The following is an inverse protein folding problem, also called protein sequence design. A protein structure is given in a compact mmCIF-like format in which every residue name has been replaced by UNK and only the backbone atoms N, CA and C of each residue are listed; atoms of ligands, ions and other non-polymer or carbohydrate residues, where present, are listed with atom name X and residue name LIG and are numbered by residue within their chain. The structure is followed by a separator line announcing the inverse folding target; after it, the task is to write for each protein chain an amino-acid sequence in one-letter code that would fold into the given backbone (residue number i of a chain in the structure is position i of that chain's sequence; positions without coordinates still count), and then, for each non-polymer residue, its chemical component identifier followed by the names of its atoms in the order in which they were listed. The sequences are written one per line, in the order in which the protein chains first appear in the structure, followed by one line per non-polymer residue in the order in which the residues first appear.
data_IF_668096204409
#
_entry.id   IF_668096204409
#
_cell.length_a   1.000
_cell.length_b   1.000
_cell.length_c   1.000
_cell.angle_alpha   90.00
_cell.angle_beta   90.00
_cell.angle_gamma   90.00
#
_symmetry.space_group_name_H-M   'P 1'
#
loop_
_entity.id
_entity.type
_entity.pdbx_description
1 polymer ?
#
# COMPACT_ATOMS: atom_id res chain seq x y z
N UNK A 1 10.29 14.63 -8.10
CA UNK A 1 9.09 15.30 -7.24
C UNK A 1 9.87 15.22 -6.15
N UNK A 2 10.78 15.10 -5.21
CA UNK A 2 11.48 15.36 -3.93
C UNK A 2 12.21 16.53 -4.28
N UNK A 3 12.41 17.35 -5.32
CA UNK A 3 12.93 18.57 -5.78
C UNK A 3 11.76 19.83 -5.91
N UNK A 4 10.41 19.45 -6.13
CA UNK A 4 9.20 20.10 -6.16
C UNK A 4 8.46 20.86 -4.82
N UNK A 5 8.45 22.03 -4.47
CA UNK A 5 7.59 22.38 -3.48
C UNK A 5 5.92 21.86 -4.00
N UNK A 6 5.19 21.62 -2.77
CA UNK A 6 3.97 21.07 -2.80
C UNK A 6 3.17 22.27 -3.84
N UNK A 7 3.25 23.55 -3.83
CA UNK A 7 2.80 24.22 -4.71
C UNK A 7 2.84 24.37 -6.32
N UNK A 8 3.99 23.69 -6.40
CA UNK A 8 4.57 23.45 -8.03
C UNK A 8 4.56 22.30 -8.32
N UNK A 9 3.78 20.92 -7.46
CA UNK A 9 2.90 19.89 -7.51
C UNK A 9 1.86 20.18 -7.87
N UNK A 10 0.82 20.82 -7.04
CA UNK A 10 -0.14 21.02 -7.67
C UNK A 10 -0.70 21.35 -8.85
N UNK A 11 0.22 22.23 -9.77
CA UNK A 11 0.24 22.90 -10.61
C UNK A 11 0.72 21.61 -12.13
N UNK A 12 1.16 20.62 -11.90
CA UNK A 12 1.64 19.90 -13.10
C UNK A 12 0.37 18.89 -13.37
N UNK A 13 0.21 18.67 -14.37
CA UNK A 13 -0.73 18.06 -15.47
C UNK A 13 -0.13 16.62 -15.02
N UNK A 14 -0.88 15.92 -14.43
CA UNK A 14 -0.94 14.23 -14.27
C UNK A 14 -1.90 13.16 -14.83
N UNK A 15 -2.57 13.85 -15.52
CA UNK A 15 -3.64 13.40 -16.50
C UNK A 15 -3.17 13.15 -18.42
N UNK A 16 -2.90 13.99 -18.82
CA UNK A 16 -2.45 14.63 -20.18
C UNK A 16 -1.55 13.22 -20.47
N UNK A 17 -0.70 12.61 -20.07
CA UNK A 17 0.22 11.23 -20.35
C UNK A 17 -0.87 10.11 -20.63
N UNK A 18 -1.58 10.02 -19.88
CA UNK A 18 -2.67 9.15 -20.19
C UNK A 18 -3.57 8.95 -21.11
N UNK A 19 -4.38 10.33 -21.53
CA UNK A 19 -5.15 10.43 -22.54
C UNK A 19 -5.60 11.94 -22.37
N UNK A 20 -6.19 12.58 -23.53
CA UNK A 20 -6.23 14.09 -23.88
C UNK A 20 -7.32 14.33 -23.10
N UNK A 21 -8.15 13.87 -22.67
CA UNK A 21 -9.75 13.82 -21.69
C UNK A 21 -9.26 13.93 -20.03
N UNK A 22 -8.20 13.37 -20.13
CA UNK A 22 -7.59 13.64 -18.27
C UNK A 22 -6.97 15.43 -18.20
N UNK A 23 -6.83 16.08 -19.53
CA UNK A 23 -6.08 16.69 -19.47
C UNK A 23 -6.34 18.26 -18.35
N UNK A 24 -5.12 18.38 -18.00
CA UNK A 24 -5.53 19.49 -16.07
C UNK A 24 -5.88 18.51 -14.96
N UNK A 25 -5.95 17.17 -14.76
CA UNK A 25 -5.90 16.98 -13.71
C UNK A 25 -4.48 16.90 -13.29
N UNK A 26 -4.50 17.60 -11.84
CA UNK A 26 -3.85 17.71 -10.95
C UNK A 26 -3.23 16.71 -10.08
N UNK A 27 -1.66 16.69 -9.55
CA UNK A 27 -1.28 15.35 -8.88
C UNK A 27 -2.25 16.05 -7.42
N UNK A 28 -3.60 14.38 -6.76
CA UNK A 28 -3.91 14.57 -5.67
C UNK A 28 -3.01 14.80 -4.55
N UNK A 29 -3.63 15.43 -3.78
CA UNK A 29 -2.82 15.28 -1.81
C UNK A 29 -3.87 14.77 -1.01
N UNK A 30 -2.52 14.32 0.00
CA UNK A 30 -3.04 13.04 0.78
C UNK A 30 -4.71 14.23 1.48
N UNK A 31 -4.59 15.23 1.95
CA UNK A 31 -6.30 15.31 1.88
C UNK A 31 -7.09 15.29 1.12
N UNK A 32 -7.08 15.95 -0.32
CA UNK A 32 -8.44 15.89 -1.14
C UNK A 32 -8.83 14.25 -0.83
N UNK A 33 -7.68 13.27 -1.36
CA UNK A 33 -7.92 11.81 -1.54
C UNK A 33 -8.61 11.15 0.30
N UNK A 34 -8.54 11.55 1.05
CA UNK A 34 -8.99 11.27 2.59
C UNK A 34 -11.10 12.12 2.47
N UNK A 35 -10.77 13.43 2.02
CA UNK A 35 -12.00 14.11 1.88
C UNK A 35 -12.67 12.94 0.98
N UNK A 36 -12.34 12.54 -0.24
CA UNK A 36 -13.28 11.97 -1.15
C UNK A 36 -13.81 10.38 -0.82
N UNK A 37 -12.65 10.07 -0.04
CA UNK A 37 -12.84 8.75 0.85
C UNK A 37 -14.50 8.98 1.79
N UNK A 38 -14.12 10.04 2.40
CA UNK A 38 -15.52 9.89 3.31
C UNK A 38 -16.61 9.86 3.18
N UNK A 39 -17.09 10.21 1.54
CA UNK A 39 -18.52 10.25 0.75
C UNK A 39 -18.56 8.45 -0.02
N UNK A 40 -16.90 8.03 -0.07
CA UNK A 40 -17.55 6.92 -1.05
C UNK A 40 -17.41 5.61 -0.47
N UNK A 41 -16.69 5.51 0.87
CA UNK A 41 -16.94 4.42 1.79
C UNK A 41 -15.75 3.07 1.04
N UNK A 42 -14.57 3.58 0.58
CA UNK A 42 -13.57 2.86 0.00
C UNK A 42 -12.36 2.79 0.86
N UNK A 43 -11.97 1.81 1.17
CA UNK A 43 -10.94 0.98 1.72
C UNK A 43 -9.53 1.88 0.88
N UNK A 44 -8.22 1.99 1.66
CA UNK A 44 -7.41 2.50 1.30
C UNK A 44 -5.47 2.03 1.81
N UNK A 45 -5.05 1.49 0.71
CA UNK A 45 -3.37 1.30 0.80
C UNK A 45 -2.96 2.50 0.61
N UNK A 46 -2.43 2.97 1.28
CA UNK A 46 -0.92 4.23 1.37
C UNK A 46 -0.37 3.42 1.18
N UNK A 47 0.37 3.37 0.04
CA UNK A 47 1.79 2.93 0.07
C UNK A 47 3.07 4.11 0.15
N UNK A 48 3.85 3.99 0.88
CA UNK A 48 5.09 5.09 1.58
C UNK A 48 6.28 4.75 0.67
N UNK A 49 6.69 5.44 -0.40
CA UNK A 49 7.83 5.21 -1.27
C UNK A 49 9.00 6.16 -0.52
N UNK A 50 9.68 5.61 0.58
CA UNK A 50 10.80 5.58 1.16
C UNK A 50 12.07 6.33 0.56
N UNK A 51 12.61 7.31 0.41
CA UNK A 51 13.82 7.80 -0.18
C UNK A 51 15.08 8.29 0.86
N UNK A 52 16.12 7.95 0.65
CA UNK A 52 16.97 8.73 1.59
C UNK A 52 17.42 8.86 3.16
N UNK A 53 16.72 8.19 3.99
CA UNK A 53 16.70 7.81 5.50
C UNK A 53 15.92 9.17 6.14
N UNK A 54 14.82 9.37 5.11
CA UNK A 54 13.40 10.11 5.58
C UNK A 54 12.64 9.72 6.23
N UNK A 55 12.37 8.21 7.03
CA UNK A 55 11.59 7.20 7.33
C UNK A 55 10.65 8.28 8.90
N UNK A 56 11.71 8.69 9.49
CA UNK A 56 10.81 9.35 10.73
C UNK A 56 10.09 10.59 10.32
N UNK A 57 10.67 11.79 9.53
CA UNK A 57 9.79 12.51 8.73
C UNK A 57 8.91 12.09 7.82
N UNK A 58 8.96 11.14 7.21
CA UNK A 58 7.64 10.66 6.35
C UNK A 58 6.63 10.39 7.56
N UNK A 59 7.05 9.27 8.35
CA UNK A 59 5.87 9.12 9.25
C UNK A 59 5.65 9.97 10.50
N UNK A 60 6.36 11.09 10.45
CA UNK A 60 5.59 11.87 11.30
C UNK A 60 4.36 12.93 10.25
N UNK A 61 4.70 13.14 9.02
CA UNK A 61 3.80 13.58 8.00
C UNK A 61 2.36 13.05 8.11
N UNK A 62 2.49 11.59 7.56
CA UNK A 62 1.49 11.12 7.32
C UNK A 62 0.77 10.68 9.05
N UNK A 63 1.69 10.67 9.97
CA UNK A 63 0.72 10.55 11.87
C UNK A 63 0.07 11.35 11.93
N UNK A 64 0.69 12.99 11.59
CA UNK A 64 -0.10 14.26 11.17
C UNK A 64 -1.09 14.67 10.45
N UNK A 65 -1.14 13.97 9.35
CA UNK A 65 -2.43 14.31 8.55
C UNK A 65 -3.34 12.97 8.80
N UNK A 66 -3.02 11.91 9.39
CA UNK A 66 -3.80 11.10 9.62
C UNK A 66 -4.34 11.05 11.08
N UNK A 67 -3.76 11.98 12.68
CA UNK A 67 -4.18 12.05 13.50
C UNK A 67 -5.96 12.91 13.65
N UNK A 68 -6.16 13.83 12.75
CA UNK A 68 -7.80 14.39 12.86
C UNK A 68 -8.27 12.89 11.96
N UNK A 69 -8.32 11.92 11.41
CA UNK A 69 -9.06 11.20 10.97
C UNK A 69 -8.07 9.95 10.54
N UNK A 70 -8.93 8.91 10.83
CA UNK A 70 -7.64 7.79 10.40
C UNK A 70 -9.12 7.32 9.87
N UNK A 71 -9.20 6.82 8.62
CA UNK A 71 -10.20 6.72 7.91
C UNK A 71 -10.90 4.86 7.97
N UNK A 72 -12.45 4.76 8.00
CA UNK A 72 -11.90 3.46 8.21
C UNK A 72 -11.73 2.24 7.21
N UNK A 73 -11.07 1.43 7.15
CA UNK A 73 -10.33 0.21 6.13
C UNK A 73 -9.50 0.78 5.34
N UNK A 74 -8.49 1.89 6.13
CA UNK A 74 -7.58 2.06 5.55
C UNK A 74 -6.28 1.77 6.56
N UNK A 75 -5.28 1.04 5.79
CA UNK A 75 -3.64 0.60 5.75
C UNK A 75 -2.31 1.32 5.04
N UNK A 76 -1.38 0.96 5.88
CA UNK A 76 -0.21 1.78 5.09
C UNK A 76 0.57 0.59 4.64
N UNK A 77 1.15 0.88 3.81
CA UNK A 77 2.41 -0.09 3.66
C UNK A 77 3.83 0.47 2.69
N UNK A 78 4.69 -0.32 2.92
CA UNK A 78 6.19 -0.01 2.56
C UNK A 78 7.04 -0.71 2.13
N UNK A 79 7.99 -0.73 1.36
CA UNK A 79 9.12 -1.35 1.35
C UNK A 79 10.22 -1.40 2.27
N UNK A 80 9.88 0.11 3.19
CA UNK A 80 11.18 0.66 4.26
C UNK A 80 10.91 0.21 5.72
N UNK A 81 11.22 -1.68 6.25
CA UNK A 81 11.20 -1.69 7.13
C UNK A 81 10.82 -0.50 8.60
N UNK A 82 12.10 0.14 8.77
CA UNK A 82 12.37 1.08 9.72
C UNK A 82 11.33 1.99 9.02
N UNK A 83 10.67 2.39 8.24
CA UNK A 83 9.44 3.55 8.18
C UNK A 83 8.25 2.91 8.94
N UNK A 84 8.14 1.69 8.29
CA UNK A 84 6.70 0.62 9.57
C UNK A 84 7.10 0.95 11.19
N UNK A 85 8.20 0.98 11.24
CA UNK A 85 8.30 0.44 12.89
C UNK A 85 8.41 2.41 13.30
N UNK A 86 8.45 3.08 12.69
CA UNK A 86 8.24 4.34 13.04
C UNK A 86 6.70 4.89 13.17
N UNK A 87 5.97 3.93 11.98
CA UNK A 87 4.57 4.06 12.13
C UNK A 87 3.73 3.30 13.12
N UNK A 88 4.32 2.02 13.38
CA UNK A 88 4.02 1.45 14.67
C UNK A 88 4.04 2.42 15.85
N UNK A 89 4.95 3.10 16.41
CA UNK A 89 5.14 3.90 17.68
C UNK A 89 4.21 4.96 16.98
N UNK A 90 3.76 5.68 16.60
CA UNK A 90 3.26 6.66 16.04
C UNK A 90 1.79 6.40 16.04
N UNK A 91 1.06 5.79 15.00
CA UNK A 91 -0.11 5.44 14.72
C UNK A 91 -0.49 3.27 15.04
N UNK A 92 0.02 2.92 16.08
CA UNK A 92 -0.17 1.88 16.63
C UNK A 92 -1.12 0.89 16.10
N UNK A 93 -2.43 1.77 16.04
CA UNK A 93 -3.66 1.08 15.46
C UNK A 93 -3.85 1.10 14.03
N UNK A 94 -2.99 1.79 13.04
CA UNK A 94 -2.88 1.57 11.55
C UNK A 94 -2.60 0.19 11.00
N UNK A 95 -3.31 -0.82 10.98
CA UNK A 95 -3.06 -1.63 10.14
C UNK A 95 -2.06 -1.33 8.66
N UNK A 96 -0.74 -1.93 9.41
CA UNK A 96 0.56 -2.02 8.29
C UNK A 96 1.02 -3.44 7.52
N UNK A 97 1.57 -3.01 6.51
CA UNK A 97 2.15 -4.28 5.73
C UNK A 97 3.38 -4.25 4.75
N UNK A 98 4.32 -5.35 5.15
CA UNK A 98 5.20 -5.22 4.27
C UNK A 98 5.54 -5.27 3.03
N UNK A 99 5.96 -4.50 1.73
CA UNK A 99 6.45 -5.00 0.20
C UNK A 99 7.29 -5.92 0.39
N UNK A 100 7.20 -6.67 -0.34
CA UNK A 100 8.93 -7.24 -0.75
C UNK A 100 8.68 -7.71 -2.09
N UNK A 101 9.89 -7.78 -2.89
CA UNK A 101 9.75 -9.00 -4.27
C UNK A 101 9.80 -10.25 -4.11
N UNK A 102 10.41 -10.36 -2.86
CA UNK A 102 11.15 -11.70 -2.43
C UNK A 102 10.39 -11.97 -0.88
N UNK A 103 10.47 -13.14 -0.69
CA UNK A 103 9.78 -13.67 0.62
C UNK A 103 11.03 -13.81 1.66
N UNK A 104 11.19 -12.65 2.52
CA UNK A 104 11.85 -12.62 3.89
C UNK A 104 12.01 -14.43 4.37
N UNK A 105 13.42 -14.62 4.68
CA UNK A 105 13.61 -16.40 5.41
C UNK A 105 12.71 -15.57 6.72
N UNK A 106 13.17 -14.85 7.18
CA UNK A 106 12.82 -14.21 8.65
C UNK A 106 11.71 -13.54 8.63
N UNK A 107 10.37 -14.10 7.44
CA UNK A 107 9.34 -13.10 7.41
C UNK A 107 8.07 -13.24 8.88
N UNK A 108 8.51 -14.47 9.29
CA UNK A 108 7.71 -14.23 10.75
C UNK A 108 8.53 -13.40 11.36
N UNK A 109 9.45 -13.09 12.21
CA UNK A 109 9.90 -12.42 13.31
C UNK A 109 9.73 -11.08 12.81
N UNK A 110 9.53 -10.47 11.21
CA UNK A 110 9.40 -9.62 10.72
C UNK A 110 8.22 -8.88 11.11
N UNK A 111 7.06 -9.77 10.72
CA UNK A 111 5.76 -9.47 11.29
C UNK A 111 5.35 -9.46 12.40
N UNK A 112 5.87 -10.02 13.39
CA UNK A 112 5.45 -10.07 14.70
C UNK A 112 6.36 -8.48 15.65
N UNK A 113 7.44 -8.23 15.03
CA UNK A 113 8.14 -7.59 15.04
C UNK A 113 7.23 -5.91 15.08
N UNK A 114 7.45 -5.85 13.83
CA UNK A 114 6.56 -4.96 13.34
C UNK A 114 5.21 -4.54 13.75
N UNK A 115 4.65 -5.54 14.38
CA UNK A 115 3.02 -5.71 14.39
C UNK A 115 1.88 -5.79 12.82
N UNK A 116 2.95 -5.81 12.39
CA UNK A 116 2.18 -6.22 10.94
C UNK A 116 0.65 -7.13 10.40
N UNK A 117 0.12 -6.11 10.10
CA UNK A 117 -1.33 -6.89 9.72
C UNK A 117 -1.14 -8.03 8.53
N UNK A 118 -0.19 -8.09 7.58
CA UNK A 118 0.51 -9.09 6.44
C UNK A 118 1.10 -8.26 6.01
N UNK A 119 1.48 -9.27 4.23
CA UNK A 119 2.40 -8.72 3.23
C UNK A 119 1.88 -8.54 2.62
N UNK A 120 2.52 -8.19 1.61
CA UNK A 120 2.37 -7.50 0.31
C UNK A 120 3.55 -8.54 -0.76
N UNK A 121 3.29 -9.13 -1.61
CA UNK A 121 4.69 -10.06 -2.71
C UNK A 121 4.19 -9.30 -3.88
N UNK A 122 5.12 -9.76 -4.51
CA UNK A 122 5.08 -9.66 -5.81
C UNK A 122 4.21 -11.13 -6.18
N UNK A 123 3.35 -11.70 -7.04
CA UNK A 123 2.82 -12.73 -7.36
C UNK A 123 3.45 -13.95 -8.00
N UNK A 124 4.42 -13.45 -8.44
CA UNK A 124 5.30 -15.08 -9.07
C UNK A 124 6.07 -15.38 -7.65
N UNK A 125 6.36 -15.05 -6.72
CA UNK A 125 7.13 -15.88 -5.65
C UNK A 125 5.91 -16.64 -4.23
N UNK A 126 4.66 -16.57 -4.95
CA UNK A 126 3.39 -16.77 -4.05
C UNK A 126 3.30 -18.17 -4.08
N UNK A 127 3.44 -19.02 -3.36
CA UNK A 127 2.78 -20.43 -3.24
C UNK A 127 1.79 -20.64 -2.15
N UNK A 128 0.79 -21.60 -2.85
CA UNK A 128 -0.05 -22.43 -1.67
C UNK A 128 0.39 -22.25 -0.52
N UNK A 129 1.44 -23.18 0.10
CA UNK A 129 2.09 -23.18 1.47
C UNK A 129 2.72 -22.32 2.22
N UNK A 130 2.77 -21.33 1.05
CA UNK A 130 3.49 -20.05 1.96
C UNK A 130 2.19 -19.59 2.46
N UNK A 131 1.33 -19.33 1.48
CA UNK A 131 -0.29 -18.28 2.14
C UNK A 131 -0.83 -19.57 2.91
N UNK A 132 -1.05 -20.57 3.10
CA UNK A 132 -1.31 -21.44 4.49
C UNK A 132 -0.81 -20.81 5.36
N UNK A 133 0.84 -20.94 5.68
CA UNK A 133 1.80 -20.76 6.37
C UNK A 133 1.55 -19.20 7.08
N UNK A 134 1.47 -18.30 6.29
CA UNK A 134 0.87 -17.35 6.64
C UNK A 134 -0.21 -16.85 7.35
N UNK A 135 -1.68 -17.31 6.85
CA UNK A 135 -2.72 -17.26 7.65
C UNK A 135 -2.93 -18.29 8.98
N UNK A 136 -1.73 -18.96 8.97
CA UNK A 136 -1.22 -19.79 10.11
C UNK A 136 -1.52 -18.81 11.33
N UNK A 137 -0.16 -18.13 10.96
CA UNK A 137 0.53 -17.53 12.11
C UNK A 137 -0.59 -15.75 11.80
N UNK A 138 -1.36 -15.62 11.56
CA UNK A 138 -2.17 -14.64 11.55
C UNK A 138 -1.94 -13.60 10.42
N UNK A 139 -1.62 -13.77 9.76
CA UNK A 139 -0.81 -12.93 8.59
C UNK A 139 -1.83 -12.73 7.48
N UNK A 140 -2.40 -11.82 6.58
CA UNK A 140 -3.34 -11.41 5.33
C UNK A 140 -1.59 -11.32 4.34
N UNK A 141 -2.13 -12.97 3.50
CA UNK A 141 -1.46 -12.48 2.04
C UNK A 141 -2.05 -11.08 0.69
N UNK A 142 -1.46 -10.58 0.25
CA UNK A 142 -1.70 -9.23 -0.88
C UNK A 142 -0.67 -9.62 -1.91
N UNK A 143 -1.32 -9.64 -3.61
CA UNK A 143 0.06 -9.67 -4.29
C UNK A 143 -0.63 -8.70 -5.24
N UNK A 144 0.69 -8.18 -6.01
CA UNK A 144 1.08 -7.63 -6.71
C UNK A 144 2.19 -7.80 -7.96
N UNK A 145 2.00 -6.96 -8.51
CA UNK A 145 0.71 -6.47 -10.11
C UNK A 145 0.42 -7.87 -10.76
N UNK A 146 -1.36 -8.71 -10.98
CA UNK A 146 -1.85 -8.98 -11.55
C UNK A 146 -2.96 -8.72 -12.26
N UNK A 147 -2.41 -8.98 -13.71
CA UNK A 147 -2.52 -8.00 -14.73
C UNK A 147 -3.43 -9.06 -15.57
N UNK A 148 -2.78 -10.53 -15.83
CA UNK A 148 -3.21 -11.13 -16.29
C UNK A 148 -4.03 -12.41 -15.73
N UNK A 149 -5.56 -13.09 -16.65
CA UNK A 149 -5.95 -13.65 -16.60
C UNK A 149 -5.86 -15.04 -15.68
N UNK A 150 -4.37 -15.76 -16.23
CA UNK A 150 -4.19 -16.96 -15.96
C UNK A 150 -3.47 -16.77 -14.59
N UNK A 151 -2.89 -15.86 -14.52
CA UNK A 151 -2.45 -15.14 -12.78
C UNK A 151 -3.09 -14.84 -11.81
N UNK A 152 -4.53 -14.14 -12.52
CA UNK A 152 -5.31 -13.98 -11.63
C UNK A 152 -5.82 -15.40 -11.36
N UNK A 153 -6.13 -16.24 -12.29
CA UNK A 153 -6.82 -17.53 -11.78
C UNK A 153 -5.82 -18.79 -10.52
N UNK A 154 -4.26 -18.21 -10.99
CA UNK A 154 -3.59 -18.87 -10.36
C UNK A 154 -3.88 -18.12 -8.48
N UNK A 155 -3.46 -17.03 -8.59
CA UNK A 155 -3.47 -16.18 -7.52
C UNK A 155 -4.81 -16.63 -6.67
N UNK A 156 -6.50 -16.58 -6.72
CA UNK A 156 -7.34 -17.36 -6.28
C UNK A 156 -7.34 -18.98 -5.78
N UNK A 157 -6.74 -19.72 -6.77
CA UNK A 157 -6.11 -20.94 -6.18
C UNK A 157 -5.27 -21.13 -5.13
N UNK A 158 -4.24 -20.23 -5.02
CA UNK A 158 -3.37 -20.18 -4.12
C UNK A 158 -3.93 -19.65 -2.55
N UNK A 159 -4.87 -18.83 -3.08
CA UNK A 159 -5.56 -18.42 -1.79
C UNK A 159 -5.54 -16.90 -1.25
N UNK A 160 -5.35 -15.90 -2.08
CA UNK A 160 -4.20 -14.95 -1.35
C UNK A 160 -5.84 -13.78 -0.85
N UNK A 161 -6.06 -13.52 -0.09
CA UNK A 161 -6.17 -12.03 0.63
C UNK A 161 -7.01 -11.39 -0.61
N UNK A 162 -6.29 -10.46 -1.13
CA UNK A 162 -5.92 -9.47 -1.98
C UNK A 162 -5.12 -9.66 -3.36
N UNK A 163 -5.57 -9.00 -4.16
CA UNK A 163 -5.00 -9.07 -5.57
C UNK A 163 -4.98 -7.31 -5.70
N UNK A 164 -3.56 -7.01 -6.12
CA UNK A 164 -3.22 -5.54 -6.75
C UNK A 164 -3.21 -5.74 -7.84
N UNK A 165 -4.02 -4.58 -9.15
CA UNK A 165 -3.87 -4.97 -10.23
C UNK A 165 -4.60 -3.62 -11.42
N UNK A 166 -3.71 -2.92 -12.30
CA UNK A 166 -3.97 -2.19 -13.02
C UNK A 166 -5.11 -1.97 -14.08
N UNK A 167 -5.88 -3.01 -13.84
CA UNK A 167 -7.16 -3.46 -14.31
C UNK A 167 -8.39 -4.13 -13.88
N UNK A 168 -8.54 -3.70 -12.57
CA UNK A 168 -9.73 -4.07 -11.95
C UNK A 168 -10.87 -3.88 -12.26
N UNK A 169 -11.82 -3.63 -13.48
CA UNK A 169 -12.75 -3.73 -14.06
C UNK A 169 -12.77 -4.99 -14.78
N UNK A 170 -11.47 -6.10 -15.27
CA UNK A 170 -11.39 -7.19 -15.60
C UNK A 170 -12.05 -8.33 -14.72
N UNK A 171 -12.18 -7.86 -13.61
CA UNK A 171 -12.55 -8.63 -12.11
C UNK A 171 -13.72 -8.75 -11.31
N UNK A 172 -14.41 -7.80 -11.84
CA UNK A 172 -15.73 -7.42 -11.42
C UNK A 172 -17.01 -8.58 -12.56
#
# INVERSE_FOLDING_TARGET
VNELSSDELRRLDAGSWRDESFAGEAVPFLEDILDWQATHHIGFNLEMKIHGGEQAAAATALASRLARRVPEQTMVSSFDAAFLAEIQERLPALPRALISETVPEDWRDIGDRLALEGFHFNHRVVTADLVAAMHEAGFRVRVYTVNEPDDMARMRHVGVDTVITDNPERWL
#
